data_IF_536050215356
#
_entry.id   IF_536050215356
#
_cell.length_a   1.000
_cell.length_b   1.000
_cell.length_c   1.000
_cell.angle_alpha   90.00
_cell.angle_beta   90.00
_cell.angle_gamma   90.00
#
_symmetry.space_group_name_H-M   'P 1'
#
loop_
_entity.id
_entity.type
_entity.pdbx_description
1 polymer ?
#
# COMPACT_ATOMS: atom_id res chain seq x y z
N UNK A 1 1.83 1.33 14.15
CA UNK A 1 1.73 1.54 12.34
C UNK A 1 0.69 0.19 11.99
N UNK A 2 0.22 -0.09 10.98
CA UNK A 2 -0.70 -0.90 10.57
C UNK A 2 -0.01 -2.51 10.46
N UNK A 3 -1.00 -3.32 11.43
CA UNK A 3 -0.61 -4.63 11.42
C UNK A 3 -1.96 -5.35 11.68
N UNK A 4 -1.85 -6.93 11.45
CA UNK A 4 -2.80 -7.67 11.73
C UNK A 4 -3.13 -7.47 13.19
N UNK A 5 -4.41 -7.63 14.22
CA UNK A 5 -4.47 -7.93 15.25
C UNK A 5 -4.38 -9.44 15.88
N UNK A 6 -4.23 -10.12 15.34
CA UNK A 6 -4.04 -11.62 15.18
C UNK A 6 -3.97 -12.36 13.81
N UNK A 7 -3.36 -13.52 13.93
CA UNK A 7 -3.31 -14.41 12.72
C UNK A 7 -2.76 -15.87 13.38
N UNK A 8 -3.39 -16.44 12.57
CA UNK A 8 -3.05 -18.31 12.97
C UNK A 8 -1.92 -18.78 13.06
N UNK A 9 -0.98 -17.95 11.93
CA UNK A 9 0.32 -18.53 11.92
C UNK A 9 1.09 -17.08 12.30
N UNK A 10 2.37 -17.41 13.06
CA UNK A 10 2.93 -16.05 13.08
C UNK A 10 3.80 -16.18 11.84
N UNK A 11 4.52 -17.17 11.27
CA UNK A 11 5.77 -17.28 10.19
C UNK A 11 5.23 -17.80 8.94
N UNK A 12 4.74 -16.72 7.89
CA UNK A 12 4.37 -17.76 6.24
C UNK A 12 5.50 -17.56 5.63
N UNK A 13 5.35 -18.29 4.76
CA UNK A 13 6.02 -18.25 3.15
C UNK A 13 5.51 -17.08 2.83
N UNK A 14 6.48 -16.36 2.14
CA UNK A 14 6.00 -15.54 1.08
C UNK A 14 5.44 -15.40 -0.22
N UNK A 15 5.80 -16.38 -0.86
CA UNK A 15 5.52 -16.63 -2.01
C UNK A 15 5.77 -15.85 -3.37
N UNK A 16 5.43 -15.59 -4.37
CA UNK A 16 5.89 -15.11 -5.67
C UNK A 16 4.68 -14.24 -5.76
N UNK A 17 4.90 -12.60 -5.97
CA UNK A 17 3.79 -11.65 -6.71
C UNK A 17 4.13 -11.83 -8.30
N UNK A 18 3.04 -12.28 -8.62
CA UNK A 18 3.17 -12.73 -10.26
C UNK A 18 1.60 -11.92 -11.29
N UNK A 19 2.02 -11.36 -12.12
CA UNK A 19 0.64 -11.45 -12.88
C UNK A 19 0.16 -9.61 -12.37
N UNK A 20 -1.54 -9.37 -13.03
CA UNK A 20 -2.30 -8.36 -12.65
C UNK A 20 -2.96 -8.27 -11.84
N UNK A 21 -3.97 -7.19 -11.03
CA UNK A 21 -4.29 -7.21 -10.32
C UNK A 21 -6.06 -7.45 -10.89
N UNK A 22 -6.52 -8.43 -10.37
CA UNK A 22 -7.88 -9.32 -11.09
C UNK A 22 -9.14 -8.29 -10.29
N UNK A 23 -8.86 -8.12 -8.91
CA UNK A 23 -9.77 -7.04 -7.76
C UNK A 23 -8.98 -6.04 -7.46
N UNK A 24 -9.66 -5.04 -7.00
CA UNK A 24 -9.87 -3.76 -6.14
C UNK A 24 -9.25 -3.22 -7.46
N UNK A 25 -9.13 -3.39 -8.70
CA UNK A 25 -8.55 -2.31 -9.62
C UNK A 25 -9.17 -1.20 -10.43
N UNK A 26 -10.02 -1.01 -9.57
CA UNK A 26 -11.26 0.40 -10.05
C UNK A 26 -11.69 1.03 -8.59
N UNK A 27 -11.50 2.56 -8.56
CA UNK A 27 -11.74 3.28 -7.89
C UNK A 27 -13.25 2.99 -7.20
N UNK A 28 -13.45 2.52 -6.01
CA UNK A 28 -14.77 2.56 -5.95
C UNK A 28 -15.58 3.15 -4.21
N UNK A 29 -14.60 3.99 -3.96
CA UNK A 29 -15.35 4.97 -2.58
C UNK A 29 -14.72 5.91 -3.19
N UNK A 30 -13.81 5.99 -3.61
CA UNK A 30 -13.59 7.67 -3.60
C UNK A 30 -14.03 8.47 -5.23
N UNK A 31 -13.94 9.52 -5.64
CA UNK A 31 -13.65 10.28 -6.87
C UNK A 31 -12.09 10.23 -7.36
N UNK A 32 -11.07 9.61 -6.98
CA UNK A 32 -9.54 9.68 -7.55
C UNK A 32 -9.13 8.68 -6.49
N UNK A 33 -8.02 7.81 -7.02
CA UNK A 33 -7.43 7.09 -7.00
C UNK A 33 -5.90 7.07 -7.22
N UNK A 34 -5.17 6.40 -6.63
CA UNK A 34 -3.37 6.09 -6.65
C UNK A 34 -3.71 4.59 -6.80
N UNK A 35 -3.72 4.54 -8.18
CA UNK A 35 -2.99 2.71 -8.97
C UNK A 35 -1.78 2.32 -9.11
N UNK A 36 -1.17 0.57 -8.42
CA UNK A 36 -0.10 0.81 -8.91
C UNK A 36 0.49 0.14 -10.39
N UNK A 37 1.67 1.14 -11.19
CA UNK A 37 1.49 0.57 -12.24
C UNK A 37 2.69 -0.95 -12.40
N UNK A 38 3.51 -1.21 -11.47
CA UNK A 38 4.10 -2.46 -11.26
C UNK A 38 3.86 -3.47 -9.84
N UNK A 39 4.64 -4.49 -10.11
CA UNK A 39 4.24 -5.20 -8.74
C UNK A 39 5.48 -4.64 -7.81
N UNK A 40 5.15 -5.19 -6.20
CA UNK A 40 5.72 -4.50 -5.60
C UNK A 40 5.23 -4.76 -3.82
N UNK A 41 6.14 -4.63 -3.35
CA UNK A 41 5.94 -5.26 -1.79
C UNK A 41 6.09 -3.80 -0.91
N UNK A 42 4.48 -3.27 -0.42
CA UNK A 42 4.72 -1.82 0.35
C UNK A 42 4.50 -2.31 2.03
N UNK A 43 5.87 -1.93 2.60
CA UNK A 43 5.11 -1.67 4.33
C UNK A 43 4.07 -0.85 4.61
N UNK A 44 3.91 -1.09 5.64
CA UNK A 44 3.16 -0.46 6.65
C UNK A 44 3.42 1.23 7.12
N UNK A 45 5.15 0.89 7.16
CA UNK A 45 5.75 2.30 6.92
C UNK A 45 5.18 3.25 6.20
N UNK A 46 5.46 2.66 4.66
CA UNK A 46 5.69 3.31 3.27
C UNK A 46 3.50 3.78 3.06
N UNK A 47 2.93 2.92 3.56
CA UNK A 47 1.14 3.32 3.72
C UNK A 47 1.13 4.11 4.39
N UNK A 48 1.99 4.17 5.61
CA UNK A 48 1.63 5.28 7.00
C UNK A 48 2.20 6.73 6.22
N UNK A 49 3.25 6.83 5.25
CA UNK A 49 4.17 7.70 5.14
C UNK A 49 3.64 8.57 4.26
N UNK A 50 2.82 7.47 3.12
CA UNK A 50 1.79 8.06 2.39
C UNK A 50 0.34 8.95 2.42
N UNK A 51 -0.08 7.87 3.04
CA UNK A 51 -1.41 8.49 4.64
C UNK A 51 -1.00 9.85 4.67
N UNK A 52 0.01 9.91 5.45
CA UNK A 52 0.00 11.35 6.29
C UNK A 52 0.55 12.81 5.12
N UNK A 53 1.03 11.71 4.23
CA UNK A 53 1.04 12.96 2.67
C UNK A 53 0.49 13.93 2.23
N UNK A 54 -0.67 13.05 2.34
CA UNK A 54 -2.11 12.75 1.38
C UNK A 54 -2.30 13.87 2.40
N UNK A 55 -2.97 13.26 3.79
CA UNK A 55 -3.80 14.13 5.01
C UNK A 55 -3.30 15.60 5.13
N UNK A 56 -1.82 15.82 4.77
CA UNK A 56 -1.43 16.99 5.04
C UNK A 56 -1.51 18.15 3.82
N UNK A 57 -1.70 17.55 2.31
CA UNK A 57 -1.80 18.38 1.59
C UNK A 57 -3.66 18.84 1.88
N UNK A 58 -4.09 17.89 1.53
CA UNK A 58 -5.69 18.59 1.86
C UNK A 58 -6.17 19.19 3.13
N UNK A 59 -5.12 18.82 4.25
CA UNK A 59 -5.66 19.29 5.34
C UNK A 59 -6.72 18.80 6.11
N UNK A 60 -7.91 19.58 6.03
CA UNK A 60 -9.22 19.06 6.81
C UNK A 60 -10.07 19.04 5.55
N UNK A 61 -10.15 18.76 3.95
CA UNK A 61 -10.74 18.76 3.27
C UNK A 61 -10.58 17.35 2.59
N UNK A 62 -12.03 16.74 2.56
CA UNK A 62 -11.96 15.10 2.37
C UNK A 62 -11.94 14.09 2.49
N UNK A 63 -12.23 13.42 1.88
CA UNK A 63 -12.13 11.59 2.76
C UNK A 63 -10.89 10.93 2.05
N UNK A 64 -9.90 10.08 3.30
CA UNK A 64 -9.26 9.37 2.64
C UNK A 64 -9.18 7.87 2.26
N UNK A 65 -9.31 7.45 1.83
CA UNK A 65 -9.44 5.78 1.93
C UNK A 65 -8.07 4.60 1.48
N UNK A 66 -7.66 4.01 2.67
CA UNK A 66 -6.34 3.24 2.08
C UNK A 66 -7.22 1.34 1.82
N UNK A 67 -6.84 1.45 0.60
CA UNK A 67 -7.23 0.23 -0.13
C UNK A 67 -6.49 -1.60 -0.27
N UNK A 68 -4.95 -1.26 0.65
CA UNK A 68 -4.43 -1.69 1.37
C UNK A 68 -3.88 -2.42 2.36
N UNK A 69 -4.07 -3.27 2.93
CA UNK A 69 -3.69 -3.48 4.42
C UNK A 69 -2.32 -4.29 4.59
N UNK A 70 -1.35 -4.20 5.37
CA UNK A 70 0.02 -5.06 5.27
C UNK A 70 -0.17 -6.17 6.11
N UNK A 71 -0.48 -7.64 5.04
CA UNK A 71 -1.38 -8.73 6.07
C UNK A 71 -0.35 -9.63 5.96
N UNK A 72 1.20 -9.58 5.33
CA UNK A 72 1.89 -10.47 4.70
C UNK A 72 3.09 -10.38 5.84
N UNK A 73 3.97 -10.98 6.48
CA UNK A 73 4.99 -10.96 7.93
C UNK A 73 6.04 -11.38 6.85
N UNK A 74 7.27 -10.63 7.32
CA UNK A 74 8.19 -10.34 6.61
C UNK A 74 9.55 -10.20 7.63
N UNK A 75 10.10 -11.53 7.58
CA UNK A 75 10.75 -11.99 8.29
C UNK A 75 12.71 -11.70 8.63
N UNK A 76 13.45 -11.22 9.66
CA UNK A 76 14.94 -11.52 9.31
C UNK A 76 15.30 -12.08 10.46
N UNK A 77 16.65 -12.37 10.33
CA UNK A 77 17.73 -13.07 10.95
C UNK A 77 18.50 -12.00 11.24
N UNK A 78 19.11 -11.85 12.66
CA UNK A 78 20.01 -11.09 13.05
C UNK A 78 21.29 -10.69 12.44
N UNK A 79 22.06 -9.96 12.68
CA UNK A 79 22.98 -9.74 11.63
C UNK A 79 24.15 -10.31 11.83
N UNK A 80 24.27 -11.03 13.40
CA UNK A 80 25.81 -12.10 13.52
C UNK A 80 25.68 -13.37 13.43
N UNK A 81 24.50 -13.94 12.78
CA UNK A 81 24.14 -15.49 12.77
C UNK A 81 24.43 -15.78 11.34
N UNK A 82 24.53 -16.90 11.49
CA UNK A 82 24.99 -17.97 9.99
C UNK A 82 24.01 -18.19 9.40
N UNK A 83 23.79 -18.75 8.18
CA UNK A 83 22.91 -19.31 7.15
C UNK A 83 22.64 -20.85 7.90
N UNK A 84 21.52 -21.21 7.99
CA UNK A 84 21.02 -22.27 8.34
C UNK A 84 19.84 -22.11 9.97
N UNK A 85 19.66 -22.90 10.94
CA UNK A 85 18.42 -23.35 12.33
C UNK A 85 17.34 -22.49 11.80
N UNK A 86 16.73 -22.56 11.14
CA UNK A 86 15.27 -22.25 10.69
C UNK A 86 15.12 -20.27 10.29
N UNK A 87 13.90 -20.24 10.67
CA UNK A 87 13.18 -18.99 10.38
C UNK A 87 13.02 -17.77 11.45
N UNK A 88 13.77 -16.89 10.90
CA UNK A 88 14.05 -15.70 12.17
C UNK A 88 12.56 -14.72 12.74
N UNK A 89 12.68 -14.09 13.24
CA UNK A 89 11.70 -13.24 13.90
C UNK A 89 11.10 -12.44 13.06
N UNK A 90 9.64 -11.81 12.83
CA UNK A 90 8.65 -11.51 12.49
C UNK A 90 9.00 -9.56 12.48
N UNK A 91 9.89 -9.15 11.99
CA UNK A 91 10.26 -7.87 11.52
C UNK A 91 9.15 -6.82 11.26
N UNK A 92 8.53 -7.18 10.14
CA UNK A 92 7.74 -6.05 9.26
C UNK A 92 6.23 -6.99 8.95
N UNK A 93 5.27 -5.93 8.81
CA UNK A 93 4.16 -6.44 7.63
C UNK A 93 4.28 -5.75 6.54
N UNK A 94 3.87 -6.35 5.06
CA UNK A 94 3.99 -5.80 3.81
C UNK A 94 2.52 -6.11 3.34
N UNK A 95 1.87 -5.15 2.58
CA UNK A 95 1.20 -5.57 1.12
C UNK A 95 1.82 -6.10 -0.18
N UNK A 96 1.05 -7.31 -0.77
CA UNK A 96 1.54 -7.21 -1.95
C UNK A 96 0.47 -6.70 -3.05
N UNK A 97 1.22 -5.53 -3.64
CA UNK A 97 0.89 -5.33 -5.03
C UNK A 97 0.65 -5.74 -6.08
N UNK A 98 -0.06 -5.71 -7.22
CA UNK A 98 0.07 -6.09 -8.54
C UNK A 98 0.32 -5.00 -9.34
N UNK A 99 0.21 -4.73 -10.81
CA UNK A 99 0.09 -3.71 -11.71
C UNK A 99 -1.46 -3.87 -11.48
N UNK A 100 -2.29 -2.36 -11.89
CA UNK A 100 -3.65 -2.14 -11.41
C UNK A 100 -4.44 -2.07 -10.24
N UNK A 101 -3.82 -2.16 -9.34
CA UNK A 101 -4.07 -2.45 -7.95
C UNK A 101 -4.08 -0.78 -7.12
N UNK A 102 -5.59 -0.50 -7.13
CA UNK A 102 -5.96 0.67 -6.09
C UNK A 102 -5.06 0.55 -4.77
N UNK A 103 -4.60 2.03 -4.58
CA UNK A 103 -3.43 1.82 -3.34
C UNK A 103 -4.48 2.53 -2.35
N UNK A 104 -4.86 4.27 -2.45
CA UNK A 104 -5.16 5.13 -1.89
C UNK A 104 -6.59 5.59 -2.86
N UNK A 105 -7.22 5.66 -2.02
CA UNK A 105 -8.83 6.69 -2.90
C UNK A 105 -8.62 7.80 -1.99
N UNK A 106 -9.05 9.37 -2.56
CA UNK A 106 -9.59 10.30 -2.06
C UNK A 106 -11.58 10.90 -2.64
N UNK A 107 -11.94 11.42 -1.84
CA UNK A 107 -13.26 11.94 -2.16
C UNK A 107 -13.21 13.68 -1.14
N UNK A 108 -14.43 14.32 -1.83
CA UNK A 108 -14.71 15.49 -1.60
C UNK A 108 -13.18 16.43 -1.71
N UNK A 109 -12.40 16.88 -2.75
CA UNK A 109 -11.42 17.54 -3.12
C UNK A 109 -11.21 17.55 -4.47
N UNK A 110 -11.07 18.91 -5.50
CA UNK A 110 -10.91 19.00 -7.19
C UNK A 110 -10.25 17.96 -7.51
N UNK A 111 -9.71 17.78 -8.60
CA UNK A 111 -8.83 17.22 -8.89
C UNK A 111 -7.50 17.45 -8.88
N UNK A 112 -7.00 18.46 -9.30
CA UNK A 112 -6.39 18.97 -9.15
C UNK A 112 -5.34 19.53 -7.41
N UNK A 113 -6.08 19.32 -6.49
CA UNK A 113 -6.10 18.99 -5.03
C UNK A 113 -5.21 17.40 -5.17
N UNK A 114 -6.06 16.58 -5.65
CA UNK A 114 -6.10 15.30 -5.30
C UNK A 114 -4.53 14.65 -6.31
N UNK A 115 -4.69 15.50 -7.65
CA UNK A 115 -3.39 14.90 -8.58
C UNK A 115 -1.85 15.39 -7.49
N UNK A 116 -2.12 16.92 -7.11
CA UNK A 116 -1.02 17.44 -5.93
C UNK A 116 -0.73 16.22 -5.17
N UNK A 117 -1.75 16.11 -4.21
CA UNK A 117 -1.46 14.84 -2.63
C UNK A 117 -0.82 13.98 -3.53
N UNK A 118 -1.78 13.26 -4.53
CA UNK A 118 -1.45 11.95 -5.02
C UNK A 118 0.25 11.73 -5.42
N UNK A 119 0.67 13.18 -6.23
CA UNK A 119 2.38 13.36 -6.37
C UNK A 119 3.38 12.99 -5.11
N UNK A 120 2.68 13.64 -4.00
CA UNK A 120 3.75 13.50 -2.99
C UNK A 120 3.30 12.18 -2.36
N UNK A 121 2.42 11.80 -2.19
CA UNK A 121 1.99 10.48 -1.76
C UNK A 121 3.25 9.22 -2.45
N UNK A 122 2.93 9.47 -4.42
CA UNK A 122 3.81 8.34 -4.76
C UNK A 122 5.33 8.38 -4.47
N UNK A 123 5.92 9.65 -4.22
CA UNK A 123 7.27 9.77 -3.56
C UNK A 123 7.82 9.12 -2.08
N UNK A 124 6.45 8.68 -1.66
CA UNK A 124 6.85 7.59 -0.43
C UNK A 124 6.54 6.23 -0.88
N UNK A 125 6.20 5.63 -1.88
CA UNK A 125 6.31 4.11 -2.42
C UNK A 125 7.35 3.68 -2.78
N UNK A 126 7.54 2.74 -2.65
CA UNK A 126 8.50 2.16 -3.39
C UNK A 126 8.19 1.68 -4.59
N UNK A 127 6.71 1.82 -5.26
CA UNK A 127 6.29 1.32 -6.86
C UNK A 127 5.97 2.79 -7.09
N UNK A 128 5.90 2.66 -8.51
CA UNK A 128 5.62 3.26 -9.26
C UNK A 128 3.94 3.22 -9.55
N UNK A 129 3.02 4.13 -9.33
CA UNK A 129 2.04 4.66 -9.16
C UNK A 129 1.44 5.74 -10.68
N UNK A 130 0.06 5.36 -10.78
CA UNK A 130 -0.75 6.50 -11.78
C UNK A 130 -2.33 7.14 -11.06
N UNK A 131 -2.25 7.98 -11.78
CA UNK A 131 -3.65 8.82 -11.15
C UNK A 131 -4.92 7.99 -11.66
N UNK A 132 -6.00 7.61 -11.63
CA UNK A 132 -7.09 7.12 -11.94
C UNK A 132 -8.62 8.38 -11.59
N UNK A 133 -8.88 8.16 -12.21
CA UNK A 133 -10.45 8.68 -11.87
C UNK A 133 -11.32 7.39 -11.90
N UNK A 134 -12.64 7.71 -11.25
CA UNK A 134 -13.89 6.84 -11.08
C UNK A 134 -14.60 7.11 -12.54
N UNK A 135 -14.00 5.91 -13.04
CA UNK A 135 -14.99 5.96 -14.12
C UNK A 135 -16.35 5.01 -14.03
N UNK A 136 -17.67 5.46 -13.78
CA UNK A 136 -19.14 5.07 -14.18
C UNK A 136 -19.10 3.89 -15.34
N UNK A 137 -18.99 2.82 -15.63
CA UNK A 137 -19.64 2.16 -16.52
C UNK A 137 -20.47 1.34 -15.96
#
# INVERSE_FOLDING_TARGET
MLQPKRTKFRKMRKGRNRGVAAAGNKVDFGEFGLKSTENGRINAREIEAARRAITRYIRRGGKVYIRVFPDVPVTGKPLEVRMGSGKGNVEYWVAKVQPGRVLFEIEGVTETVAREAFRLASAKLSVKTAFAERTVL
#
